data_IF_638521096498
#
_entry.id   IF_638521096498
#
_cell.length_a   1.000
_cell.length_b   1.000
_cell.length_c   1.000
_cell.angle_alpha   90.00
_cell.angle_beta   90.00
_cell.angle_gamma   90.00
#
_symmetry.space_group_name_H-M   'P 1'
#
loop_
_entity.id
_entity.type
_entity.pdbx_description
1 polymer ?
#
# COMPACT_ATOMS: atom_id res chain seq x y z
N UNK A 1 -7.69 12.87 -38.46
CA UNK A 1 -8.56 13.07 -37.86
C UNK A 1 -9.31 11.94 -36.85
N UNK A 2 -8.85 10.33 -36.52
CA UNK A 2 -8.72 9.48 -35.75
C UNK A 2 -7.72 10.28 -34.69
N UNK A 3 -6.75 10.39 -34.91
CA UNK A 3 -5.34 10.61 -33.92
C UNK A 3 -5.65 11.69 -33.00
N UNK A 4 -6.63 13.11 -33.65
CA UNK A 4 -6.97 13.99 -32.88
C UNK A 4 -7.92 13.96 -32.15
N UNK A 5 -8.80 12.95 -32.09
CA UNK A 5 -10.47 12.28 -31.47
C UNK A 5 -9.15 11.57 -30.51
N UNK A 6 -8.57 10.64 -30.59
CA UNK A 6 -7.99 9.74 -29.23
C UNK A 6 -7.05 10.47 -28.35
N UNK A 7 -6.91 11.67 -29.27
CA UNK A 7 -5.33 12.97 -27.92
C UNK A 7 -6.44 13.10 -27.02
N UNK A 8 -8.00 14.19 -27.37
CA UNK A 8 -8.29 14.48 -26.84
C UNK A 8 -9.52 13.27 -25.23
N UNK A 9 -9.29 11.84 -26.05
CA UNK A 9 -9.96 10.86 -25.35
C UNK A 9 -8.67 10.75 -24.41
N UNK A 10 -7.62 10.54 -24.19
CA UNK A 10 -6.64 9.76 -23.66
C UNK A 10 -5.71 11.66 -22.93
N UNK A 11 -6.51 12.83 -22.99
CA UNK A 11 -6.10 13.95 -22.41
C UNK A 11 -4.59 14.44 -22.77
N UNK A 12 -3.80 13.82 -23.88
CA UNK A 12 -2.74 14.18 -24.32
C UNK A 12 -2.45 15.02 -25.89
N UNK A 13 -1.38 15.36 -25.69
CA UNK A 13 -1.05 16.07 -26.89
C UNK A 13 -1.30 15.67 -28.58
N UNK A 14 -1.71 15.59 -29.77
CA UNK A 14 -2.03 14.89 -30.87
C UNK A 14 -0.30 14.65 -31.36
N UNK A 15 0.49 15.59 -31.21
CA UNK A 15 1.96 15.32 -31.57
C UNK A 15 2.43 13.81 -31.21
N UNK A 16 2.02 13.73 -29.48
CA UNK A 16 2.87 12.64 -29.15
C UNK A 16 2.47 11.54 -29.72
N UNK A 17 0.84 11.44 -29.81
CA UNK A 17 0.48 10.27 -30.38
C UNK A 17 0.46 10.07 -31.75
N UNK A 18 0.73 10.98 -32.88
CA UNK A 18 1.27 11.52 -34.01
C UNK A 18 2.81 10.29 -33.95
N UNK A 19 3.69 10.73 -33.28
CA UNK A 19 4.96 10.51 -32.73
C UNK A 19 5.29 9.14 -32.72
N UNK A 20 4.10 8.59 -31.56
CA UNK A 20 4.14 6.86 -31.31
C UNK A 20 3.84 6.08 -32.30
N UNK A 21 2.34 6.36 -32.71
CA UNK A 21 1.77 5.56 -34.16
C UNK A 21 3.08 5.37 -35.28
N UNK A 22 3.69 6.80 -35.22
CA UNK A 22 5.16 6.78 -36.36
C UNK A 22 6.46 5.55 -36.04
N UNK A 23 6.27 5.58 -34.72
CA UNK A 23 7.57 4.80 -34.33
C UNK A 23 6.93 3.14 -34.44
N UNK A 24 5.62 3.14 -33.96
CA UNK A 24 5.13 1.70 -34.09
C UNK A 24 5.10 1.33 -35.99
N UNK A 25 4.84 2.45 -36.99
CA UNK A 25 4.71 2.29 -38.39
C UNK A 25 6.23 1.77 -38.60
N UNK A 26 7.44 2.64 -38.36
CA UNK A 26 8.72 1.94 -38.50
C UNK A 26 9.04 0.77 -38.06
N UNK A 27 8.92 0.12 -36.64
CA UNK A 27 8.72 -0.92 -36.59
C UNK A 27 8.06 -2.54 -37.27
N UNK A 28 6.99 -1.93 -37.93
CA UNK A 28 6.21 -2.95 -38.58
C UNK A 28 6.73 -2.61 -39.84
N UNK A 29 7.18 -1.35 -40.65
CA UNK A 29 7.72 -1.30 -41.91
C UNK A 29 9.23 -1.46 -42.19
N UNK A 30 9.90 -1.96 -41.03
CA UNK A 30 11.30 -2.54 -41.06
C UNK A 30 11.61 -4.09 -41.81
N UNK A 31 10.22 -4.44 -42.50
CA UNK A 31 10.79 -5.68 -43.17
C UNK A 31 10.82 -4.95 -44.71
N UNK A 32 10.76 -4.00 -45.40
CA UNK A 32 10.69 -3.51 -46.18
C UNK A 32 11.39 -1.93 -46.40
N UNK A 33 12.56 -2.27 -47.22
CA UNK A 33 13.33 -0.64 -47.49
C UNK A 33 12.43 0.66 -47.82
N UNK A 34 13.34 1.86 -47.27
CA UNK A 34 13.60 2.91 -47.72
C UNK A 34 13.17 3.81 -48.15
N UNK A 35 13.32 5.36 -47.12
CA UNK A 35 13.27 6.62 -47.35
C UNK A 35 11.91 7.28 -47.29
N UNK A 36 11.79 7.92 -46.35
CA UNK A 36 10.72 9.46 -46.27
C UNK A 36 11.46 10.27 -45.36
N UNK A 37 11.68 11.20 -45.19
CA UNK A 37 11.59 12.82 -44.51
C UNK A 37 12.34 12.85 -43.27
N UNK A 38 13.09 13.55 -43.27
CA UNK A 38 14.04 13.99 -42.20
C UNK A 38 13.08 15.18 -41.38
N UNK A 39 12.11 14.87 -40.32
CA UNK A 39 12.08 16.13 -39.54
C UNK A 39 12.63 16.22 -38.41
N UNK A 40 13.76 17.88 -38.58
CA UNK A 40 14.70 18.25 -37.68
C UNK A 40 14.09 17.91 -36.14
N UNK A 41 14.36 16.84 -35.54
CA UNK A 41 14.87 16.72 -33.90
C UNK A 41 15.48 17.71 -33.54
N UNK A 42 14.27 19.26 -32.83
CA UNK A 42 14.93 20.05 -32.13
C UNK A 42 15.19 19.75 -30.33
N UNK A 43 16.89 20.14 -30.10
CA UNK A 43 16.80 19.16 -28.86
C UNK A 43 15.94 19.97 -27.89
N UNK A 44 15.13 20.75 -27.65
CA UNK A 44 14.19 21.46 -27.20
C UNK A 44 12.70 20.46 -26.53
N UNK A 45 12.45 20.11 -28.03
CA UNK A 45 11.60 18.96 -27.67
C UNK A 45 12.10 17.42 -27.16
N UNK A 46 13.14 16.89 -27.27
CA UNK A 46 13.67 16.01 -27.02
C UNK A 46 13.65 16.10 -24.68
N UNK A 47 13.97 17.18 -24.28
CA UNK A 47 14.29 17.60 -22.97
C UNK A 47 12.75 18.04 -22.74
N UNK A 48 11.82 17.97 -22.74
CA UNK A 48 10.27 18.11 -22.99
C UNK A 48 9.80 16.49 -22.58
N UNK A 49 10.29 15.73 -24.09
CA UNK A 49 9.81 14.25 -24.12
C UNK A 49 10.85 13.36 -23.10
N UNK A 50 11.81 13.71 -22.05
CA UNK A 50 12.26 12.79 -21.13
C UNK A 50 11.54 12.33 -19.76
N UNK A 51 10.70 11.33 -20.32
CA UNK A 51 10.02 10.23 -19.52
C UNK A 51 11.04 10.09 -18.26
N UNK A 52 10.72 10.54 -16.81
CA UNK A 52 11.85 10.22 -16.12
C UNK A 52 12.10 8.32 -16.72
N UNK A 53 12.79 8.28 -15.65
CA UNK A 53 13.96 6.58 -16.40
C UNK A 53 13.28 6.38 -15.06
N UNK A 54 13.36 4.45 -15.60
CA UNK A 54 12.51 3.69 -14.85
C UNK A 54 13.25 3.80 -13.60
N UNK A 55 14.56 3.78 -13.86
CA UNK A 55 15.77 4.20 -12.25
C UNK A 55 15.51 5.27 -11.47
N UNK A 56 15.18 6.63 -12.03
CA UNK A 56 14.62 7.64 -11.24
C UNK A 56 13.10 7.24 -10.65
N UNK A 57 11.97 6.58 -11.46
CA UNK A 57 10.89 6.56 -10.38
C UNK A 57 11.10 5.35 -9.14
N UNK A 58 11.94 4.36 -9.52
CA UNK A 58 12.06 3.47 -8.03
C UNK A 58 13.39 4.09 -7.28
N UNK A 59 13.93 5.46 -7.29
CA UNK A 59 14.51 5.80 -6.43
C UNK A 59 13.47 6.76 -5.47
N UNK A 60 13.08 7.52 -6.53
CA UNK A 60 11.71 8.65 -5.94
C UNK A 60 10.38 7.14 -4.96
N UNK A 61 9.76 6.44 -5.55
CA UNK A 61 9.36 4.96 -4.36
C UNK A 61 9.95 4.81 -3.30
N UNK A 62 11.53 4.32 -3.11
CA UNK A 62 12.10 4.05 -2.38
C UNK A 62 12.54 5.11 -1.29
N UNK A 63 12.70 6.46 -1.59
CA UNK A 63 12.50 7.79 -0.75
C UNK A 63 10.91 7.68 0.27
N UNK A 64 10.36 7.58 -1.25
CA UNK A 64 8.69 8.14 -0.08
C UNK A 64 8.44 7.05 0.82
N UNK A 65 8.60 5.28 0.56
CA UNK A 65 8.66 4.19 1.44
C UNK A 65 9.18 4.84 2.66
N UNK A 66 10.55 5.38 3.01
CA UNK A 66 11.40 5.59 3.78
C UNK A 66 11.10 6.67 4.68
N UNK A 67 10.04 7.38 4.07
CA UNK A 67 9.56 8.34 4.89
C UNK A 67 8.48 8.23 5.71
N UNK A 68 7.88 7.19 4.81
CA UNK A 68 6.15 7.10 5.39
C UNK A 68 6.85 5.86 6.47
N UNK A 69 7.51 5.31 6.39
CA UNK A 69 8.19 4.26 7.95
C UNK A 69 8.71 5.22 8.92
N UNK A 70 9.32 6.57 8.62
CA UNK A 70 10.41 7.37 9.50
C UNK A 70 8.59 7.60 10.46
N UNK A 71 7.55 8.18 9.35
CA UNK A 71 7.22 8.97 10.52
C UNK A 71 6.09 7.66 11.22
N UNK A 72 5.74 6.48 10.85
CA UNK A 72 5.32 5.14 11.92
C UNK A 72 6.45 5.03 12.80
N UNK A 73 7.65 5.02 12.60
CA UNK A 73 8.87 5.07 13.76
C UNK A 73 8.70 6.01 14.88
N UNK A 74 8.42 7.53 14.54
CA UNK A 74 8.71 8.96 15.00
C UNK A 74 7.65 8.79 15.81
N UNK A 75 6.41 8.81 15.47
CA UNK A 75 4.88 9.31 15.50
C UNK A 75 3.79 8.05 15.84
N UNK A 76 3.91 7.16 14.96
CA UNK A 76 3.24 5.79 15.09
C UNK A 76 2.19 5.82 16.72
N UNK A 77 2.98 5.85 17.50
CA UNK A 77 1.77 5.84 18.40
C UNK A 77 0.95 6.88 19.36
N UNK A 78 0.99 7.79 18.31
CA UNK A 78 0.51 9.04 18.55
C UNK A 78 -1.21 8.48 18.25
N UNK A 79 -2.28 9.05 19.02
CA UNK A 79 -3.66 9.10 19.35
C UNK A 79 -4.02 9.88 18.23
N UNK A 80 -5.10 9.48 16.79
CA UNK A 80 -5.60 10.89 15.85
C UNK A 80 -7.36 10.16 16.21
N UNK A 81 -7.75 11.50 15.58
CA UNK A 81 -9.54 11.43 15.81
C UNK A 81 -9.91 11.01 14.33
N UNK A 82 -10.28 10.17 13.98
CA UNK A 82 -10.44 9.86 12.40
C UNK A 82 -11.92 9.75 12.04
N UNK A 83 -12.69 10.27 11.38
CA UNK A 83 -13.99 10.68 11.22
C UNK A 83 -14.00 9.09 9.87
N UNK A 84 -14.98 8.65 10.92
CA UNK A 84 -15.72 7.21 10.27
C UNK A 84 -17.12 7.50 9.90
N UNK A 85 -18.05 6.97 9.04
CA UNK A 85 -19.20 6.58 8.50
C UNK A 85 -19.68 4.85 9.35
N UNK A 86 -21.18 5.31 9.99
CA UNK A 86 -21.44 3.97 10.32
C UNK A 86 -22.43 3.57 9.06
N UNK A 87 -23.33 2.55 9.15
CA UNK A 87 -24.73 1.97 8.17
C UNK A 87 -25.51 3.23 8.03
N UNK A 88 -25.76 3.76 8.91
CA UNK A 88 -26.83 4.88 9.28
C UNK A 88 -26.49 6.17 8.50
N UNK A 89 -25.29 6.49 7.69
CA UNK A 89 -24.32 7.83 7.77
C UNK A 89 -24.39 8.38 8.68
N UNK A 90 -24.11 7.80 10.11
CA UNK A 90 -23.88 9.18 11.15
C UNK A 90 -21.81 9.27 11.17
N UNK A 91 -22.01 9.93 11.39
CA UNK A 91 -20.27 10.92 11.70
C UNK A 91 -20.18 10.21 13.39
N UNK A 92 -18.90 9.17 13.25
CA UNK A 92 -18.36 9.11 14.68
C UNK A 92 -17.28 8.95 14.73
N UNK A 93 -16.45 10.26 15.43
CA UNK A 93 -14.92 9.82 15.43
C UNK A 93 -14.68 8.65 16.53
N UNK A 94 -13.44 7.98 15.41
CA UNK A 94 -12.89 7.03 15.62
C UNK A 94 -11.65 7.43 16.29
N UNK A 95 -10.58 7.35 17.74
CA UNK A 95 -9.25 7.55 18.71
C UNK A 95 -8.64 6.17 17.81
N UNK A 96 -7.74 6.47 16.87
CA UNK A 96 -6.43 5.12 16.41
C UNK A 96 -4.76 6.12 16.77
N UNK A 97 -4.00 4.94 16.51
CA UNK A 97 -3.06 5.38 16.04
C UNK A 97 -2.37 5.73 15.14
N UNK A 98 -1.59 6.54 14.84
CA UNK A 98 -0.99 6.41 13.86
C UNK A 98 -0.73 5.29 12.87
N UNK A 99 0.01 4.38 13.07
CA UNK A 99 0.25 3.33 13.12
C UNK A 99 -0.64 2.63 12.30
N UNK A 100 -1.99 2.44 13.72
CA UNK A 100 -3.17 1.68 12.87
C UNK A 100 -3.52 2.40 11.65
N UNK A 101 -3.65 3.72 11.46
CA UNK A 101 -4.26 4.23 10.36
C UNK A 101 -3.48 3.91 8.91
N UNK A 102 -2.37 4.11 9.10
CA UNK A 102 -1.77 3.86 8.03
C UNK A 102 -1.90 2.82 7.26
N UNK A 103 -1.28 1.72 7.92
CA UNK A 103 -1.23 0.37 7.94
C UNK A 103 -2.84 0.20 7.43
N UNK A 104 -4.07 0.47 8.12
CA UNK A 104 -5.54 0.09 7.49
C UNK A 104 -5.54 0.69 5.92
N UNK A 105 -5.70 1.67 5.66
CA UNK A 105 -5.32 2.46 4.51
C UNK A 105 -4.49 1.72 3.09
N UNK A 106 -3.13 1.56 4.01
CA UNK A 106 -2.26 0.18 3.03
C UNK A 106 -2.80 -0.47 2.52
N UNK A 107 -3.72 -1.36 3.53
CA UNK A 107 -3.93 -2.58 3.32
C UNK A 107 -5.50 -2.51 2.91
N UNK A 108 -6.21 -1.22 2.80
CA UNK A 108 -7.79 -0.81 1.92
C UNK A 108 -7.15 -0.95 0.80
N UNK A 109 -6.53 0.03 0.01
CA UNK A 109 -5.35 -0.05 -0.91
C UNK A 109 -4.90 -0.48 -1.67
N UNK A 110 -4.71 -1.71 -1.10
CA UNK A 110 -3.98 -2.77 -1.66
C UNK A 110 -2.30 -2.51 -1.84
N UNK A 111 -1.64 -1.02 -1.27
CA UNK A 111 -0.83 -0.81 -1.75
C UNK A 111 0.80 -2.29 -0.82
N UNK A 112 1.85 -2.81 -1.34
CA UNK A 112 2.34 -2.64 -1.04
C UNK A 112 4.09 -2.11 -0.97
N UNK A 113 4.56 -2.42 -0.51
CA UNK A 113 5.90 -1.73 -0.18
C UNK A 113 6.91 -2.86 -1.27
N UNK A 114 7.62 -1.98 -2.33
CA UNK A 114 8.45 -2.90 -3.02
C UNK A 114 10.00 -2.76 -2.73
N UNK A 115 10.48 -2.06 -1.94
CA UNK A 115 12.01 -2.45 -1.46
C UNK A 115 11.53 -3.52 -0.31
N UNK A 116 12.42 -4.69 -0.33
CA UNK A 116 12.20 -5.74 0.36
C UNK A 116 12.21 -5.21 1.99
N UNK A 117 13.23 -4.73 2.35
CA UNK A 117 14.16 -3.75 3.46
C UNK A 117 13.02 -2.86 4.32
N UNK A 118 12.47 -2.43 3.67
CA UNK A 118 11.07 -1.42 3.52
C UNK A 118 10.07 -2.28 4.28
N UNK A 119 9.57 -3.54 3.01
CA UNK A 119 8.58 -4.35 3.51
C UNK A 119 8.38 -4.86 4.46
N UNK A 120 9.63 -5.65 4.95
CA UNK A 120 10.09 -5.91 6.24
C UNK A 120 9.62 -5.54 7.49
N UNK A 121 9.98 -3.90 7.48
CA UNK A 121 10.41 -3.13 8.39
C UNK A 121 8.14 -2.93 9.00
N UNK A 122 7.77 -2.66 7.72
CA UNK A 122 6.51 -2.45 7.56
C UNK A 122 5.53 -3.72 7.89
N UNK A 123 5.63 -5.13 7.82
CA UNK A 123 5.11 -6.05 8.13
C UNK A 123 5.31 -6.27 9.09
N UNK A 124 6.94 -5.73 9.91
CA UNK A 124 7.06 -5.96 11.82
C UNK A 124 5.99 -5.22 12.35
N UNK A 125 5.55 -3.91 11.67
CA UNK A 125 4.84 -2.75 12.64
C UNK A 125 3.36 -3.47 12.36
N UNK A 126 3.10 -4.15 11.01
CA UNK A 126 1.40 -5.02 11.51
C UNK A 126 1.63 -6.06 11.97
N UNK A 127 2.41 -6.69 12.12
CA UNK A 127 2.50 -8.41 13.43
C UNK A 127 2.31 -7.45 14.95
N UNK A 128 3.25 -6.25 14.93
CA UNK A 128 3.60 -6.02 16.29
C UNK A 128 2.22 -5.34 16.96
N UNK A 129 1.47 -4.39 15.76
CA UNK A 129 0.00 -4.05 15.91
C UNK A 129 -0.93 -5.42 15.75
N UNK A 130 -0.80 -6.17 14.99
CA UNK A 130 -1.97 -7.71 15.15
C UNK A 130 -1.97 -8.12 16.99
N UNK A 131 -0.91 -8.18 17.57
CA UNK A 131 -0.04 -8.70 18.75
C UNK A 131 -0.98 -7.85 19.48
N UNK A 132 -1.10 -6.45 19.51
CA UNK A 132 -1.82 -5.78 20.59
C UNK A 132 -2.76 -6.08 20.50
N UNK A 133 -3.98 -5.89 19.35
CA UNK A 133 -5.26 -5.77 19.04
C UNK A 133 -5.56 -7.11 19.74
N UNK A 134 -4.70 -8.56 19.54
CA UNK A 134 -4.80 -9.96 20.08
C UNK A 134 -4.93 -9.84 21.70
N UNK A 135 -3.97 -8.94 21.70
CA UNK A 135 -3.82 -9.10 23.74
C UNK A 135 -5.27 -8.43 23.94
N UNK A 136 -5.60 -7.47 23.58
CA UNK A 136 -6.99 -6.45 24.10
C UNK A 136 -7.61 -7.82 24.30
N UNK A 137 -8.35 -8.49 23.06
CA UNK A 137 -9.32 -9.05 22.44
C UNK A 137 -9.37 -10.49 23.39
N UNK A 138 -8.00 -10.64 23.87
CA UNK A 138 -8.15 -12.33 24.89
C UNK A 138 -8.51 -11.09 26.47
N UNK A 139 -8.00 -10.48 26.64
CA UNK A 139 -8.23 -9.75 28.06
C UNK A 139 -10.05 -9.27 28.11
N UNK A 140 -10.45 -9.02 26.64
CA UNK A 140 -12.37 -8.90 26.82
C UNK A 140 -12.70 -9.99 27.28
N UNK A 141 -12.54 -10.81 26.29
CA UNK A 141 -12.62 -12.59 26.67
C UNK A 141 -12.98 -12.81 27.39
N UNK A 142 -11.32 -12.73 28.78
CA UNK A 142 -11.47 -13.10 29.95
C UNK A 142 -12.07 -12.59 30.89
N UNK A 143 -12.60 -11.11 30.90
CA UNK A 143 -13.29 -10.39 31.33
C UNK A 143 -14.56 -10.80 31.15
N UNK A 144 -15.72 -10.95 30.31
CA UNK A 144 -16.54 -12.01 29.81
C UNK A 144 -16.70 -12.98 30.23
N UNK A 145 -15.90 -14.16 30.29
CA UNK A 145 -15.86 -15.21 30.98
C UNK A 145 -16.40 -14.79 32.91
N UNK A 146 -16.25 -14.40 33.14
CA UNK A 146 -16.29 -14.00 35.04
C UNK A 146 -17.80 -13.92 35.01
N UNK A 147 -18.51 -13.29 33.89
CA UNK A 147 -19.81 -12.94 34.01
C UNK A 147 -20.68 -14.25 33.34
N UNK A 148 -20.12 -15.36 32.61
CA UNK A 148 -20.83 -16.22 31.94
C UNK A 148 -21.64 -17.58 32.49
N UNK A 149 -22.38 -17.66 31.77
CA UNK A 149 -23.17 -19.46 32.08
C UNK A 149 -22.33 -20.47 31.91
N UNK A 150 -22.24 -22.21 32.72
CA UNK A 150 -21.09 -22.23 32.14
C UNK A 150 -21.17 -23.27 30.90
N UNK A 151 -22.29 -23.27 30.13
CA UNK A 151 -22.01 -24.03 28.69
C UNK A 151 -21.01 -22.90 27.85
N UNK A 152 -21.33 -21.87 28.10
CA UNK A 152 -20.66 -21.09 26.92
C UNK A 152 -19.01 -20.60 27.05
N UNK A 153 -18.74 -21.21 28.87
CA UNK A 153 -17.26 -20.56 29.31
C UNK A 153 -16.29 -21.84 28.55
N UNK A 154 -16.91 -22.67 27.78
CA UNK A 154 -16.18 -23.96 27.04
C UNK A 154 -15.94 -23.54 25.96
N UNK A 155 -16.52 -23.02 25.05
CA UNK A 155 -16.51 -22.92 23.65
C UNK A 155 -15.70 -21.27 24.18
N UNK A 156 -15.88 -20.45 24.86
CA UNK A 156 -14.82 -19.13 24.61
C UNK A 156 -13.72 -19.58 25.37
N UNK A 157 -13.48 -20.84 26.35
CA UNK A 157 -12.10 -21.14 26.96
C UNK A 157 -11.57 -21.63 25.30
N UNK A 158 -11.79 -22.24 24.53
CA UNK A 158 -11.68 -23.40 22.96
C UNK A 158 -10.98 -21.82 22.32
N UNK A 159 -11.46 -20.74 22.24
CA UNK A 159 -11.21 -19.64 21.35
C UNK A 159 -9.62 -18.89 21.84
N UNK A 160 -10.13 -18.54 23.15
CA UNK A 160 -8.88 -17.95 24.03
C UNK A 160 -7.48 -19.09 23.30
N UNK A 161 -7.92 -20.33 23.79
CA UNK A 161 -6.78 -21.36 23.45
C UNK A 161 -6.27 -20.81 21.97
N UNK A 162 -7.25 -20.98 21.09
CA UNK A 162 -6.98 -20.48 19.55
C UNK A 162 -6.08 -19.30 19.49
N UNK A 163 -6.43 -18.31 20.49
CA UNK A 163 -5.83 -16.99 19.91
C UNK A 163 -4.47 -16.72 20.68
N UNK A 164 -4.32 -17.61 21.74
CA UNK A 164 -2.94 -17.83 22.31
C UNK A 164 -1.82 -18.79 21.45
N UNK A 165 -2.10 -19.25 20.98
CA UNK A 165 -2.03 -20.34 19.41
C UNK A 165 -1.32 -19.24 18.62
N UNK A 166 -2.59 -18.60 18.20
CA UNK A 166 -2.10 -17.61 16.71
C UNK A 166 -0.64 -16.39 17.95
N UNK A 167 -1.03 -16.02 19.16
CA UNK A 167 0.35 -15.21 19.68
C UNK A 167 1.26 -15.58 19.77
N UNK A 168 1.47 -16.86 19.70
CA UNK A 168 2.86 -17.48 20.08
C UNK A 168 3.33 -17.42 18.55
N UNK A 169 2.45 -17.77 17.08
CA UNK A 169 2.61 -17.70 15.48
C UNK A 169 3.42 -16.23 15.69
N UNK A 170 2.64 -15.15 15.51
CA UNK A 170 2.92 -13.82 15.76
C UNK A 170 4.29 -13.61 16.15
N UNK A 171 4.31 -13.95 17.78
CA UNK A 171 5.32 -13.48 18.31
C UNK A 171 7.08 -14.21 17.56
N UNK A 172 6.80 -15.24 17.17
CA UNK A 172 7.85 -15.97 16.90
C UNK A 172 8.25 -15.19 15.26
N UNK A 173 7.12 -14.87 14.71
CA UNK A 173 7.81 -13.81 13.57
C UNK A 173 8.29 -12.57 13.80
N UNK A 174 7.62 -12.07 15.08
CA UNK A 174 8.41 -10.77 15.40
C UNK A 174 9.84 -10.89 15.95
N UNK A 175 10.42 -12.65 16.07
CA UNK A 175 11.38 -13.12 16.56
C UNK A 175 11.85 -12.67 17.86
N UNK A 176 10.73 -12.66 18.59
CA UNK A 176 10.43 -12.14 20.44
C UNK A 176 10.04 -13.84 20.86
N UNK A 177 11.49 -14.55 21.94
CA UNK A 177 11.54 -15.31 21.92
C UNK A 177 10.85 -15.29 23.62
N UNK A 178 10.13 -15.97 23.69
CA UNK A 178 9.44 -16.26 25.06
C UNK A 178 10.44 -17.14 26.04
N UNK A 179 10.55 -16.14 26.85
CA UNK A 179 11.56 -16.72 27.95
C UNK A 179 10.68 -17.47 28.81
N UNK A 180 11.12 -18.44 29.34
CA UNK A 180 10.02 -19.57 30.00
C UNK A 180 10.49 -19.49 31.72
#
# INVERSE_FOLDING_TARGET
MYVKECSNIMEMEEQILQTEVNKLRRKIGDKGKSNYEQVVETPELNELLSLPKEKEVEEIIRFEEKELLRLMMNYGNILIDVEGEDEDKVKHSIEMTIDEFIIMELCRDEIDFEDPIHKKSAEHFLFSLKEKKLNTFILDLKEQLKEQAYEDVIKTQEKIMNLEQNKKRINKLLGRIIIK
#
